data_IF_504299763962
#
_entry.id   IF_504299763962
#
_cell.length_a   1.000
_cell.length_b   1.000
_cell.length_c   1.000
_cell.angle_alpha   90.00
_cell.angle_beta   90.00
_cell.angle_gamma   90.00
#
_symmetry.space_group_name_H-M   'P 1'
#
loop_
_entity.id
_entity.type
_entity.pdbx_description
1 polymer ?
#
# COMPACT_ATOMS: atom_id res chain seq x y z
N UNK A 1 -44.00 56.83 -48.93
CA UNK A 1 -44.11 55.33 -48.74
C UNK A 1 -42.74 54.93 -48.74
N UNK A 2 -42.86 54.32 -47.58
CA UNK A 2 -40.76 53.70 -46.98
C UNK A 2 -40.27 53.51 -47.59
N UNK A 3 -39.10 53.41 -47.64
CA UNK A 3 -37.86 52.53 -47.99
C UNK A 3 -37.82 51.63 -46.92
N UNK A 4 -37.07 49.92 -47.31
CA UNK A 4 -37.15 48.92 -46.47
C UNK A 4 -35.89 48.18 -47.10
N UNK A 5 -34.54 48.67 -46.31
CA UNK A 5 -33.61 47.99 -46.55
C UNK A 5 -33.62 46.31 -45.96
N UNK A 6 -32.93 45.42 -46.77
CA UNK A 6 -32.66 44.12 -46.39
C UNK A 6 -31.38 44.23 -45.10
N UNK A 7 -31.79 43.10 -43.85
CA UNK A 7 -30.43 43.41 -43.04
C UNK A 7 -30.08 42.18 -43.71
N UNK A 8 -28.64 42.00 -44.08
CA UNK A 8 -27.59 40.86 -43.96
C UNK A 8 -26.78 41.27 -42.71
N UNK A 9 -26.73 40.29 -41.72
CA UNK A 9 -25.40 39.51 -41.17
C UNK A 9 -24.60 40.47 -39.86
N UNK A 10 -25.09 40.36 -39.09
CA UNK A 10 -24.36 40.92 -37.73
C UNK A 10 -23.90 39.85 -37.19
N UNK A 11 -21.76 39.38 -37.00
CA UNK A 11 -21.40 38.13 -36.18
C UNK A 11 -22.05 37.62 -34.66
N UNK A 12 -22.22 36.65 -34.12
CA UNK A 12 -22.73 36.17 -33.15
C UNK A 12 -21.94 36.98 -32.16
N UNK A 13 -22.24 37.11 -31.32
CA UNK A 13 -21.17 37.56 -29.71
C UNK A 13 -21.40 37.08 -28.45
N UNK A 14 -20.33 36.20 -28.11
CA UNK A 14 -20.27 35.47 -27.18
C UNK A 14 -21.20 35.28 -26.06
N UNK A 15 -21.65 34.52 -25.26
CA UNK A 15 -22.55 34.90 -23.91
C UNK A 15 -22.10 34.84 -23.09
N UNK A 16 -22.41 36.07 -22.35
CA UNK A 16 -21.68 36.72 -20.99
C UNK A 16 -22.24 35.93 -19.99
N UNK A 17 -21.73 34.44 -19.34
CA UNK A 17 -22.39 33.64 -18.55
C UNK A 17 -22.37 34.89 -17.19
N UNK A 18 -23.83 34.92 -16.67
CA UNK A 18 -23.77 35.55 -15.16
C UNK A 18 -23.19 34.67 -14.19
N UNK A 19 -22.18 35.31 -13.66
CA UNK A 19 -21.27 34.19 -12.70
C UNK A 19 -22.57 35.23 -11.52
N UNK A 20 -23.08 34.52 -10.77
CA UNK A 20 -23.89 34.30 -9.62
C UNK A 20 -22.64 34.41 -8.73
N UNK A 21 -21.72 35.02 -8.35
CA UNK A 21 -21.43 35.16 -6.88
C UNK A 21 -22.63 36.12 -5.87
N UNK A 22 -22.83 34.96 -5.32
CA UNK A 22 -23.65 35.43 -3.54
C UNK A 22 -21.84 35.60 -2.65
N UNK A 23 -21.58 36.48 -2.42
CA UNK A 23 -20.27 36.97 -1.39
C UNK A 23 -20.78 37.93 -0.13
N UNK A 24 -20.24 36.40 0.25
CA UNK A 24 -20.54 37.01 2.29
C UNK A 24 -19.20 37.51 1.92
N UNK A 25 -19.45 38.52 2.90
CA UNK A 25 -18.06 39.38 3.08
C UNK A 25 -17.58 39.71 4.28
N UNK A 26 -16.45 38.40 4.78
CA UNK A 26 -15.71 37.97 5.81
C UNK A 26 -14.62 37.43 5.71
N UNK A 27 -13.40 37.53 4.95
CA UNK A 27 -11.97 37.34 5.69
C UNK A 27 -11.03 37.33 4.86
N UNK A 28 -9.54 38.38 5.36
CA UNK A 28 -8.42 38.67 4.45
C UNK A 28 -7.54 37.82 4.30
N UNK A 29 -8.08 37.03 3.42
CA UNK A 29 -6.75 36.27 2.41
C UNK A 29 -7.36 36.11 1.16
N UNK A 30 -7.31 37.48 0.42
CA UNK A 30 -6.77 37.86 -0.70
C UNK A 30 -5.12 37.41 -1.56
N UNK A 31 -4.54 36.20 -1.20
CA UNK A 31 -4.20 35.52 -2.54
C UNK A 31 -4.79 34.82 -3.41
N UNK A 32 -4.61 35.09 -4.59
CA UNK A 32 -5.45 34.63 -5.61
C UNK A 32 -5.32 32.66 -5.90
N UNK A 33 -6.19 32.08 -5.41
CA UNK A 33 -6.22 30.71 -5.45
C UNK A 33 -5.98 30.39 -6.55
N UNK A 34 -5.01 29.28 -6.58
CA UNK A 34 -4.70 28.61 -8.32
C UNK A 34 -5.79 27.71 -8.45
N UNK A 35 -6.46 28.06 -9.71
CA UNK A 35 -7.44 27.63 -10.52
C UNK A 35 -7.00 25.81 -9.86
N UNK A 36 -7.79 25.27 -9.36
CA UNK A 36 -7.64 23.84 -9.33
C UNK A 36 -7.38 23.14 -10.12
N UNK A 37 -5.56 22.71 -10.74
CA UNK A 37 -5.62 22.18 -12.47
C UNK A 37 -6.91 20.93 -12.34
N UNK A 38 -7.40 21.43 -13.69
CA UNK A 38 -8.57 20.36 -14.12
C UNK A 38 -8.02 18.73 -14.72
N UNK A 39 -8.48 17.52 -13.95
CA UNK A 39 -7.55 16.28 -14.67
C UNK A 39 -7.89 16.28 -15.63
N UNK A 40 -8.93 16.37 -16.02
CA UNK A 40 -9.60 15.51 -17.77
C UNK A 40 -9.12 16.45 -19.13
N UNK A 41 -9.28 15.54 -19.67
CA UNK A 41 -8.73 16.04 -21.10
C UNK A 41 -9.94 17.14 -21.54
N UNK A 42 -9.31 18.16 -22.92
CA UNK A 42 -9.92 19.04 -23.55
C UNK A 42 -11.40 18.13 -23.79
N UNK A 43 -11.36 17.09 -24.72
CA UNK A 43 -12.15 16.65 -25.26
C UNK A 43 -13.13 15.98 -24.94
N UNK A 44 -12.30 15.09 -23.74
CA UNK A 44 -13.63 14.55 -22.81
C UNK A 44 -14.55 15.42 -22.25
N UNK A 45 -14.16 16.98 -21.45
CA UNK A 45 -14.53 17.85 -21.08
C UNK A 45 -16.02 18.23 -21.72
N UNK A 46 -15.64 18.81 -23.17
CA UNK A 46 -16.51 18.59 -24.16
C UNK A 46 -17.68 17.91 -24.35
N UNK A 47 -17.59 16.59 -24.37
CA UNK A 47 -18.26 15.02 -24.84
C UNK A 47 -18.59 15.01 -23.02
N UNK A 48 -18.34 15.20 -21.94
CA UNK A 48 -18.61 14.89 -20.80
C UNK A 48 -18.94 13.46 -20.54
N UNK A 49 -17.62 13.49 -20.98
CA UNK A 49 -17.36 11.39 -20.56
C UNK A 49 -16.15 11.27 -19.79
N UNK A 50 -16.14 9.99 -19.07
CA UNK A 50 -15.02 10.07 -18.74
C UNK A 50 -13.95 9.71 -18.83
N UNK A 51 -13.00 10.04 -18.77
CA UNK A 51 -11.50 10.72 -18.85
C UNK A 51 -10.22 9.73 -18.20
N UNK A 52 -9.67 8.41 -18.15
CA UNK A 52 -8.42 7.94 -17.68
C UNK A 52 -7.32 9.07 -17.83
N UNK A 53 -7.34 9.86 -18.21
CA UNK A 53 -6.03 11.17 -17.64
C UNK A 53 -4.52 10.01 -18.44
N UNK A 54 -4.75 9.06 -18.74
CA UNK A 54 -3.82 8.89 -19.78
C UNK A 54 -3.53 9.77 -20.92
N UNK A 55 -2.32 9.48 -21.53
CA UNK A 55 -1.74 10.59 -22.82
C UNK A 55 -1.34 10.14 -23.73
N UNK A 56 -2.03 9.60 -24.93
CA UNK A 56 -3.71 10.01 -24.82
C UNK A 56 -4.32 9.09 -23.98
N UNK A 57 -5.57 9.40 -23.93
CA UNK A 57 -6.60 9.23 -22.96
C UNK A 57 -6.83 7.66 -23.90
N UNK A 58 -7.85 6.54 -23.29
CA UNK A 58 -8.37 5.52 -24.03
C UNK A 58 -9.19 5.93 -24.45
N UNK A 59 -10.60 6.68 -24.06
CA UNK A 59 -11.56 7.12 -24.47
C UNK A 59 -11.36 8.05 -26.12
N UNK A 60 -10.31 8.83 -25.64
CA UNK A 60 -9.77 9.45 -27.64
C UNK A 60 -9.47 8.49 -28.32
N UNK A 61 -8.47 7.45 -27.85
CA UNK A 61 -8.16 5.76 -28.38
C UNK A 61 -9.57 5.42 -29.02
N UNK A 62 -10.29 5.09 -28.75
CA UNK A 62 -11.27 4.41 -28.76
C UNK A 62 -12.27 4.83 -30.24
N UNK A 63 -12.32 6.34 -29.40
CA UNK A 63 -13.07 7.48 -30.63
C UNK A 63 -12.10 7.80 -31.78
N UNK A 64 -10.62 6.99 -32.35
CA UNK A 64 -10.10 7.52 -33.15
C UNK A 64 -9.67 9.19 -33.39
N UNK A 65 -9.41 9.92 -32.26
CA UNK A 65 -9.22 11.04 -31.81
C UNK A 65 -8.27 11.45 -31.04
N UNK A 66 -6.99 10.67 -31.02
CA UNK A 66 -5.68 10.62 -30.36
C UNK A 66 -5.08 12.20 -29.88
N UNK A 67 -5.48 12.98 -31.46
CA UNK A 67 -4.45 14.72 -31.98
C UNK A 67 -5.56 15.26 -31.27
N UNK A 68 -6.62 15.09 -30.60
CA UNK A 68 -7.38 16.07 -30.19
C UNK A 68 -7.68 15.95 -28.31
N UNK A 69 -6.31 15.14 -28.21
CA UNK A 69 -6.25 14.55 -26.64
C UNK A 69 -5.39 15.69 -25.75
N UNK A 70 -6.09 16.85 -25.95
CA UNK A 70 -5.19 17.96 -25.17
C UNK A 70 -5.38 18.38 -23.91
N UNK A 71 -4.39 18.29 -22.81
CA UNK A 71 -4.58 18.65 -21.35
C UNK A 71 -4.07 20.55 -21.63
N UNK A 72 -5.56 20.71 -20.45
CA UNK A 72 -4.78 22.18 -20.23
C UNK A 72 -3.71 22.06 -19.32
N UNK A 73 -3.05 21.69 -18.43
CA UNK A 73 -2.31 21.33 -17.54
C UNK A 73 -0.92 20.49 -17.97
N UNK A 74 0.25 20.77 -17.41
CA UNK A 74 1.75 20.40 -17.91
C UNK A 74 1.52 18.91 -17.82
N UNK A 75 2.70 18.07 -18.82
CA UNK A 75 3.05 16.74 -17.89
C UNK A 75 3.43 16.66 -16.31
N UNK A 76 4.46 17.52 -15.39
CA UNK A 76 4.66 17.20 -14.56
C UNK A 76 3.46 17.90 -13.62
N UNK A 77 2.50 18.52 -13.78
CA UNK A 77 1.23 18.69 -13.53
C UNK A 77 0.11 17.40 -13.18
N UNK A 78 0.48 16.92 -14.50
CA UNK A 78 -0.56 15.79 -14.56
C UNK A 78 0.04 14.28 -13.43
N UNK A 79 1.26 13.89 -13.61
CA UNK A 79 2.46 13.09 -12.73
C UNK A 79 2.33 13.59 -11.10
N UNK A 80 2.24 14.84 -11.12
CA UNK A 80 2.09 15.61 -9.76
C UNK A 80 0.36 14.95 -9.22
N UNK A 81 -0.30 15.25 -10.20
CA UNK A 81 -1.95 14.94 -9.90
C UNK A 81 -2.30 12.61 -9.73
N UNK A 82 -1.48 12.60 -10.44
CA UNK A 82 -1.47 10.74 -11.09
C UNK A 82 -0.51 9.85 -9.28
N UNK A 83 0.41 10.95 -9.15
CA UNK A 83 1.57 10.59 -7.24
C UNK A 83 0.31 10.72 -6.36
N UNK A 84 -0.38 12.03 -6.36
CA UNK A 84 -1.24 12.71 -5.29
C UNK A 84 -2.09 11.30 -5.40
N UNK A 85 -2.80 10.60 -6.41
CA UNK A 85 -4.01 9.43 -6.16
C UNK A 85 -3.45 8.38 -5.55
N UNK A 86 -1.89 7.99 -6.18
CA UNK A 86 -1.25 6.89 -6.01
C UNK A 86 -0.46 6.98 -4.18
N UNK A 87 -0.30 7.90 -3.88
CA UNK A 87 -0.40 7.87 -2.30
C UNK A 87 -1.12 8.14 -1.71
N UNK A 88 -1.86 8.28 -1.70
CA UNK A 88 -3.27 8.36 -1.13
C UNK A 88 -3.90 6.97 -1.19
N UNK A 89 -4.12 5.98 -2.24
CA UNK A 89 -4.15 4.84 -2.43
C UNK A 89 -3.28 3.89 -1.42
N UNK A 90 -1.98 3.83 -1.33
CA UNK A 90 -0.46 3.09 -0.76
C UNK A 90 -0.57 3.86 0.57
N UNK A 91 -1.57 5.19 1.17
CA UNK A 91 -1.98 5.41 2.63
C UNK A 91 -3.07 4.41 3.15
N UNK A 92 -3.90 4.28 2.46
CA UNK A 92 -5.00 3.22 3.21
C UNK A 92 -4.47 1.87 2.56
N UNK A 93 -3.82 1.34 1.80
CA UNK A 93 -3.43 -0.20 1.92
C UNK A 93 -2.46 -0.18 3.60
N UNK A 94 -1.31 0.48 3.28
CA UNK A 94 -0.58 0.82 4.81
C UNK A 94 -1.40 0.42 6.11
N UNK A 95 -2.45 1.17 5.75
CA UNK A 95 -3.25 0.80 7.03
C UNK A 95 -4.11 -0.27 7.30
N UNK A 96 -4.62 -0.87 6.56
CA UNK A 96 -5.09 -1.67 6.32
C UNK A 96 -3.98 -3.32 6.73
N UNK A 97 -2.73 -3.19 6.21
CA UNK A 97 -1.93 -4.00 6.19
C UNK A 97 -1.45 -3.85 7.84
N UNK A 98 -1.45 -2.47 8.40
CA UNK A 98 -1.21 -2.61 9.49
C UNK A 98 -1.77 -2.95 10.48
N UNK A 99 -3.33 -2.97 10.85
CA UNK A 99 -4.31 -3.98 11.52
C UNK A 99 -4.21 -5.14 10.77
N UNK A 100 -4.36 -5.64 9.80
CA UNK A 100 -3.83 -7.41 9.87
C UNK A 100 -3.42 -7.98 10.26
N UNK A 101 -1.94 -7.10 9.96
CA UNK A 101 -0.68 -7.70 11.13
C UNK A 101 -0.78 -7.29 12.66
N UNK A 102 -1.57 -6.10 13.57
CA UNK A 102 -2.27 -6.08 14.44
C UNK A 102 -2.74 -7.33 14.87
N UNK A 103 -3.88 -7.87 14.23
CA UNK A 103 -4.74 -8.76 14.49
C UNK A 103 -3.68 -10.27 13.84
N UNK A 104 -3.26 -9.89 13.33
CA UNK A 104 -2.46 -11.53 13.27
C UNK A 104 -1.52 -11.52 14.53
N UNK A 105 -0.64 -10.21 14.57
CA UNK A 105 0.08 -10.54 15.89
C UNK A 105 -0.51 -10.61 17.39
N UNK A 106 -1.85 -9.98 17.58
CA UNK A 106 -2.75 -11.05 18.26
C UNK A 106 -3.23 -12.50 18.67
N UNK A 107 -2.55 -12.48 17.45
CA UNK A 107 -3.18 -14.31 17.67
C UNK A 107 -1.53 -15.43 17.64
N UNK A 108 -0.56 -14.81 17.53
CA UNK A 108 0.66 -14.92 17.54
C UNK A 108 1.94 -14.35 18.42
N UNK A 109 1.15 -13.96 19.57
CA UNK A 109 1.93 -13.78 20.76
C UNK A 109 1.81 -14.91 21.19
N UNK A 110 1.88 -16.05 20.96
CA UNK A 110 2.08 -17.56 21.44
C UNK A 110 1.74 -18.61 20.17
N UNK A 111 2.15 -18.32 18.31
CA UNK A 111 2.24 -19.67 18.04
C UNK A 111 2.71 -19.54 16.62
N UNK A 112 3.81 -20.22 16.38
CA UNK A 112 4.83 -20.42 15.09
C UNK A 112 3.40 -21.09 13.46
N UNK A 113 3.17 -20.47 12.69
CA UNK A 113 2.56 -21.52 11.97
C UNK A 113 3.61 -22.07 10.84
N UNK A 114 3.47 -23.42 11.01
CA UNK A 114 4.11 -24.32 10.05
C UNK A 114 4.34 -25.95 10.21
N UNK A 115 3.26 -26.32 10.47
CA UNK A 115 2.59 -27.49 10.04
C UNK A 115 1.47 -28.06 10.46
N UNK A 116 0.02 -28.49 10.20
CA UNK A 116 -0.48 -28.55 11.03
C UNK A 116 -0.39 -29.97 11.53
N UNK A 117 -1.23 -29.92 12.88
CA UNK A 117 -1.51 -30.78 13.93
C UNK A 117 -2.36 -29.83 14.66
N UNK A 118 -3.85 -29.74 14.84
CA UNK A 118 -4.59 -29.78 16.33
C UNK A 118 -4.47 -30.29 17.23
N UNK A 119 -3.79 -30.09 18.56
CA UNK A 119 -3.26 -30.44 19.11
C UNK A 119 -4.72 -30.34 20.23
N UNK A 120 -5.73 -31.36 20.36
CA UNK A 120 -6.59 -31.52 21.92
C UNK A 120 -5.48 -31.31 22.97
N UNK A 121 -6.09 -29.87 23.25
CA UNK A 121 -5.50 -28.99 24.86
C UNK A 121 -6.71 -29.61 25.62
N UNK A 122 -5.64 -30.76 26.22
CA UNK A 122 -5.84 -31.62 27.45
C UNK A 122 -4.26 -31.74 28.21
N UNK A 123 -3.98 -30.37 29.24
CA UNK A 123 -2.75 -31.20 30.05
C UNK A 123 -1.48 -30.18 30.13
N UNK A 124 -1.38 -29.58 31.35
CA UNK A 124 -0.07 -29.42 31.42
C UNK A 124 0.47 -27.65 31.93
N UNK A 125 -0.13 -27.01 32.61
CA UNK A 125 0.20 -25.83 33.34
C UNK A 125 1.76 -25.97 34.40
N UNK A 126 2.75 -25.72 33.50
CA UNK A 126 4.39 -26.36 34.12
C UNK A 126 5.90 -26.20 33.19
N UNK A 127 6.01 -26.59 31.78
CA UNK A 127 6.57 -26.84 31.03
C UNK A 127 7.49 -25.66 30.04
N UNK A 128 6.85 -24.52 29.81
CA UNK A 128 7.47 -23.37 29.22
C UNK A 128 8.93 -22.92 29.79
N UNK A 129 9.39 -22.93 30.54
CA UNK A 129 10.75 -22.16 31.15
C UNK A 129 11.78 -23.24 30.72
N UNK A 130 11.59 -24.62 30.59
CA UNK A 130 12.72 -26.10 30.49
C UNK A 130 13.09 -25.75 29.03
N UNK A 131 11.86 -25.79 28.40
CA UNK A 131 11.85 -25.60 26.57
C UNK A 131 12.68 -24.43 26.34
N UNK A 132 12.15 -23.33 26.78
CA UNK A 132 12.84 -21.97 26.21
C UNK A 132 14.59 -22.26 26.15
N UNK A 133 14.51 -22.42 27.64
CA UNK A 133 16.30 -23.06 28.06
C UNK A 133 16.81 -23.96 27.25
N UNK A 134 16.38 -24.84 26.66
CA UNK A 134 16.72 -26.10 25.89
C UNK A 134 17.14 -25.12 24.53
N UNK A 135 15.97 -24.46 24.11
CA UNK A 135 16.32 -23.57 22.79
C UNK A 135 17.29 -22.69 22.68
N UNK A 136 17.33 -22.12 23.88
CA UNK A 136 18.68 -21.32 23.77
C UNK A 136 19.58 -22.23 23.70
N UNK A 137 19.96 -22.84 24.65
CA UNK A 137 21.05 -23.99 24.35
C UNK A 137 21.83 -24.66 23.16
N UNK A 138 20.67 -25.12 22.03
CA UNK A 138 20.96 -25.60 20.73
C UNK A 138 21.13 -24.44 19.99
N UNK A 139 20.39 -23.34 20.15
CA UNK A 139 20.91 -22.03 19.75
C UNK A 139 22.51 -21.83 19.82
N UNK A 140 23.06 -21.84 20.87
CA UNK A 140 24.16 -21.08 21.35
C UNK A 140 25.24 -22.31 20.92
N UNK A 141 25.16 -23.56 20.54
CA UNK A 141 25.63 -24.35 19.94
C UNK A 141 25.85 -24.32 18.50
N UNK A 142 24.90 -23.87 17.65
CA UNK A 142 24.77 -23.52 16.37
C UNK A 142 25.40 -22.53 15.77
N UNK A 143 24.92 -21.20 16.96
CA UNK A 143 26.18 -19.94 16.84
C UNK A 143 27.72 -20.13 16.94
N UNK A 144 28.21 -20.66 18.05
CA UNK A 144 29.43 -20.71 18.34
C UNK A 144 30.30 -21.97 18.84
N UNK A 145 29.15 -23.02 19.08
CA UNK A 145 29.98 -24.34 18.92
C UNK A 145 31.33 -24.41 17.66
N UNK A 146 31.79 -25.99 18.82
CA UNK A 146 32.66 -26.44 17.59
C UNK A 146 31.58 -26.82 16.32
N UNK A 147 32.65 -27.08 14.92
CA UNK A 147 31.65 -27.58 14.12
C UNK A 147 31.47 -29.24 14.27
N UNK A 148 32.05 -30.09 14.84
CA UNK A 148 32.09 -31.08 15.15
C UNK A 148 30.74 -31.19 16.07
N UNK A 149 30.81 -30.54 16.98
CA UNK A 149 28.99 -30.30 18.14
C UNK A 149 28.43 -30.23 17.69
N UNK A 150 28.26 -29.32 16.11
CA UNK A 150 27.01 -28.78 15.57
C UNK A 150 26.71 -30.01 14.91
N UNK A 151 27.55 -30.72 14.07
CA UNK A 151 27.32 -31.65 13.68
C UNK A 151 26.40 -32.67 13.88
N UNK A 152 26.82 -32.92 15.06
CA UNK A 152 26.16 -34.12 16.01
C UNK A 152 24.94 -33.35 16.67
N UNK A 153 25.00 -32.60 16.90
CA UNK A 153 23.63 -31.61 17.14
C UNK A 153 22.56 -32.16 16.04
N UNK A 154 22.99 -31.21 14.82
CA UNK A 154 22.12 -31.27 13.53
C UNK A 154 21.76 -33.04 13.10
N UNK A 155 22.97 -33.98 13.70
CA UNK A 155 22.25 -35.44 12.95
C UNK A 155 21.54 -36.13 14.56
N UNK A 156 21.36 -35.47 15.50
CA UNK A 156 20.40 -35.64 16.39
C UNK A 156 18.85 -35.37 15.97
N UNK A 157 19.02 -34.13 15.92
CA UNK A 157 17.39 -33.72 15.10
C UNK A 157 17.25 -33.95 13.98
N UNK A 158 17.80 -34.81 12.79
CA UNK A 158 17.81 -35.27 11.92
C UNK A 158 17.17 -36.50 12.00
N UNK A 159 17.62 -37.20 13.42
CA UNK A 159 17.31 -38.58 13.82
C UNK A 159 15.51 -38.13 14.52
N UNK A 160 14.81 -36.74 14.67
CA UNK A 160 13.72 -37.04 15.23
C UNK A 160 13.78 -37.08 16.86
N UNK A 161 14.80 -36.80 17.07
CA UNK A 161 15.21 -36.20 18.59
C UNK A 161 14.42 -35.48 19.16
N UNK A 162 14.01 -35.64 20.37
CA UNK A 162 12.73 -34.03 20.78
C UNK A 162 14.13 -33.28 21.52
N UNK A 163 13.64 -31.65 21.68
CA UNK A 163 14.71 -30.70 21.88
C UNK A 163 15.31 -30.84 23.27
N UNK A 164 14.17 -31.93 24.43
CA UNK A 164 14.62 -31.51 25.56
C UNK A 164 15.33 -32.87 25.61
N UNK A 165 15.51 -33.68 24.80
CA UNK A 165 16.41 -35.09 25.09
C UNK A 165 17.77 -34.49 24.39
N UNK A 166 17.81 -34.08 23.43
CA UNK A 166 19.16 -33.44 23.08
C UNK A 166 20.27 -33.10 24.16
N UNK A 167 19.59 -32.16 24.85
CA UNK A 167 20.34 -31.51 26.16
C UNK A 167 20.59 -32.65 27.24
N UNK A 168 20.17 -33.34 27.43
CA UNK A 168 19.78 -34.82 28.79
C UNK A 168 21.27 -35.44 28.13
N UNK A 169 21.68 -35.47 27.30
CA UNK A 169 22.93 -36.20 26.88
C UNK A 169 24.23 -35.53 26.70
N UNK A 170 23.99 -33.79 26.64
CA UNK A 170 24.93 -32.76 26.90
C UNK A 170 25.17 -32.58 28.13
N UNK A 171 24.75 -32.70 29.35
CA UNK A 171 24.68 -32.42 30.14
C UNK A 171 25.30 -33.58 31.28
N UNK A 172 25.49 -34.91 30.64
CA UNK A 172 25.98 -36.18 31.42
C UNK A 172 27.56 -36.41 31.06
N UNK A 173 27.88 -35.53 30.33
CA UNK A 173 29.19 -35.46 29.77
C UNK A 173 30.09 -34.79 30.29
N UNK A 174 30.23 -33.61 31.01
CA UNK A 174 30.87 -32.70 32.03
C UNK A 174 32.02 -32.46 31.48
N UNK A 175 32.02 -31.48 30.44
CA UNK A 175 33.25 -30.90 29.65
C UNK A 175 32.80 -29.13 29.88
N UNK A 176 33.28 -28.83 30.76
CA UNK A 176 33.41 -27.27 31.50
C UNK A 176 34.04 -26.28 29.89
N UNK A 177 32.72 -25.50 29.71
CA UNK A 177 33.08 -24.34 28.18
C UNK A 177 33.68 -23.57 29.02
N UNK A 178 35.20 -23.78 29.27
CA UNK A 178 36.20 -22.16 29.60
C UNK A 178 36.52 -21.59 27.88
#
# INVERSE_FOLDING_TARGET
>A
MASVPNPMNEPPHPPTIPSSSSSDPNNEKDKPSKPRPVASCAACRMRKVKCDRASPCSACIARKTPSECVYASTSEDREAIAAAETIAELRVLKGELQEKLARSSSVTSGAVPGAGIVFDRDGGAGEDADEQEALEAVYAVLRGGSVELVRELVGRIRAGEEVGGILGALELDGREVA
#
